data_IF_716988708939
#
_entry.id   IF_716988708939
#
_cell.length_a   1.000
_cell.length_b   1.000
_cell.length_c   1.000
_cell.angle_alpha   90.00
_cell.angle_beta   90.00
_cell.angle_gamma   90.00
#
_symmetry.space_group_name_H-M   'P 1'
#
loop_
_entity.id
_entity.type
_entity.pdbx_description
1 polymer ?
#
# COMPACT_ATOMS: atom_id res chain seq x y z
N UNK A 1 0.05 -14.84 7.37
CA UNK A 1 1.13 -15.04 6.98
C UNK A 1 1.56 -17.47 7.41
N UNK A 2 1.20 -17.33 8.41
CA UNK A 2 0.84 -19.02 8.85
C UNK A 2 0.11 -19.92 8.67
N UNK A 3 -1.19 -19.79 8.58
CA UNK A 3 -2.21 -20.39 8.48
C UNK A 3 -2.31 -20.38 7.00
N UNK A 4 -1.91 -19.23 5.93
CA UNK A 4 -1.84 -19.25 4.70
C UNK A 4 -0.64 -20.53 4.13
N UNK A 5 0.22 -20.50 4.91
CA UNK A 5 1.29 -21.43 4.30
C UNK A 5 0.91 -22.87 5.31
N UNK A 6 0.24 -22.97 6.11
CA UNK A 6 -0.35 -24.53 6.82
C UNK A 6 -1.35 -24.80 5.78
N UNK A 7 -2.60 -24.12 5.06
CA UNK A 7 -3.41 -24.60 3.90
C UNK A 7 -2.53 -25.04 3.14
N UNK A 8 -1.88 -24.18 2.33
CA UNK A 8 -1.18 -24.46 1.00
C UNK A 8 -0.18 -25.50 1.00
N UNK A 9 0.81 -26.02 2.10
CA UNK A 9 1.36 -27.16 2.66
C UNK A 9 2.82 -26.12 1.79
N UNK A 10 3.02 -24.93 2.16
CA UNK A 10 4.58 -24.16 1.56
C UNK A 10 5.47 -25.23 2.97
N UNK A 11 6.40 -25.27 1.60
CA UNK A 11 7.90 -25.09 2.18
C UNK A 11 8.64 -24.10 2.72
N UNK A 12 9.58 -24.18 3.69
CA UNK A 12 9.66 -23.00 4.11
C UNK A 12 10.65 -22.08 3.86
N UNK A 13 10.84 -21.99 2.54
CA UNK A 13 11.59 -21.62 1.49
C UNK A 13 10.22 -20.74 0.75
N UNK A 14 9.26 -21.28 0.25
CA UNK A 14 7.92 -20.40 -0.28
C UNK A 14 7.12 -19.54 0.94
N UNK A 15 7.32 -20.13 1.94
CA UNK A 15 7.00 -19.28 2.81
C UNK A 15 8.03 -18.26 3.12
N UNK A 16 9.41 -17.97 2.88
CA UNK A 16 10.24 -16.74 3.71
C UNK A 16 9.82 -16.20 1.98
N UNK A 17 9.88 -16.91 0.88
CA UNK A 17 9.48 -15.76 -0.91
C UNK A 17 8.03 -15.09 -0.54
N UNK A 18 6.95 -16.13 -0.12
CA UNK A 18 5.46 -14.99 0.14
C UNK A 18 5.47 -13.89 1.32
N UNK A 19 6.27 -13.75 1.94
CA UNK A 19 6.45 -12.56 2.73
C UNK A 19 7.03 -11.52 2.49
N UNK A 20 8.33 -12.05 1.72
CA UNK A 20 9.36 -11.18 0.78
C UNK A 20 8.37 -10.44 0.23
N UNK A 21 7.96 -11.06 -0.51
CA UNK A 21 7.22 -10.67 -2.07
C UNK A 21 6.57 -9.07 -1.89
N UNK A 22 5.81 -9.06 -0.77
CA UNK A 22 5.09 -7.55 -0.96
C UNK A 22 6.04 -6.50 -0.27
N UNK A 23 6.89 -6.79 0.28
CA UNK A 23 7.79 -5.87 0.87
C UNK A 23 9.08 -5.58 0.05
N UNK A 24 9.34 -6.18 -0.97
CA UNK A 24 10.09 -6.13 -2.19
C UNK A 24 9.37 -5.70 -3.42
N UNK A 25 8.65 -5.79 -3.84
CA UNK A 25 7.57 -5.00 -4.67
C UNK A 25 7.09 -4.03 -4.18
N UNK A 26 6.92 -3.83 -2.77
CA UNK A 26 6.55 -2.42 -2.20
C UNK A 26 7.93 -1.34 -2.66
N UNK A 27 8.95 -2.07 -2.36
CA UNK A 27 10.10 -0.98 -2.68
C UNK A 27 10.68 -0.37 -3.99
N UNK A 28 10.60 -1.71 -4.71
CA UNK A 28 10.63 -1.23 -6.23
C UNK A 28 9.15 -0.40 -6.63
N UNK A 29 8.09 -1.19 -6.46
CA UNK A 29 7.34 0.04 -6.72
C UNK A 29 7.30 1.42 -6.27
N UNK A 30 7.81 1.75 -5.66
CA UNK A 30 7.78 3.12 -4.53
C UNK A 30 8.50 4.20 -5.82
N UNK A 31 9.53 3.75 -6.69
CA UNK A 31 9.93 4.22 -7.81
C UNK A 31 8.76 4.40 -8.98
N UNK A 32 8.47 3.27 -8.86
CA UNK A 32 7.02 3.64 -9.87
C UNK A 32 5.67 4.66 -9.76
N UNK A 33 5.72 4.44 -8.70
CA UNK A 33 5.02 5.66 -7.57
C UNK A 33 5.25 7.26 -7.57
N UNK A 34 6.38 7.41 -7.38
CA UNK A 34 7.15 8.31 -7.21
C UNK A 34 7.22 8.97 -8.85
N UNK A 35 7.56 8.57 -10.07
CA UNK A 35 7.02 8.63 -10.99
C UNK A 35 5.62 9.10 -11.65
N UNK A 36 4.46 8.15 -10.75
CA UNK A 36 3.44 8.54 -10.95
C UNK A 36 3.25 9.86 -10.27
N UNK A 37 3.20 10.05 -8.94
CA UNK A 37 3.36 11.55 -8.18
C UNK A 37 3.85 12.93 -8.83
N UNK A 38 4.66 12.72 -9.64
CA UNK A 38 4.96 13.83 -10.53
C UNK A 38 3.91 13.78 -11.86
N UNK A 39 3.84 12.67 -12.36
CA UNK A 39 2.79 13.21 -13.67
C UNK A 39 1.52 13.31 -13.19
N UNK A 40 0.62 12.63 -11.51
CA UNK A 40 -0.73 12.90 -11.93
C UNK A 40 -0.76 13.35 -10.64
N UNK A 41 -0.02 14.40 -10.26
CA UNK A 41 0.19 14.89 -8.64
C UNK A 41 -0.37 13.55 -6.86
N UNK A 42 0.11 13.69 -5.98
CA UNK A 42 0.44 13.19 -4.71
C UNK A 42 -1.50 12.26 -4.65
N UNK A 43 -2.22 13.54 -4.81
CA UNK A 43 -3.64 12.88 -4.17
C UNK A 43 -4.41 12.25 -5.43
N UNK A 44 -3.97 12.06 -6.66
CA UNK A 44 -4.25 11.32 -7.96
C UNK A 44 -3.97 9.92 -7.81
N UNK A 45 -2.28 9.99 -7.60
CA UNK A 45 -1.03 8.51 -7.50
C UNK A 45 -1.81 8.06 -6.47
N UNK A 46 -1.93 8.68 -5.41
CA UNK A 46 -2.57 8.08 -4.01
C UNK A 46 -3.76 6.85 -4.13
N UNK A 47 -4.57 7.67 -4.56
CA UNK A 47 -6.41 7.12 -5.11
C UNK A 47 -5.49 5.92 -5.67
N UNK A 48 -5.00 5.70 -6.75
CA UNK A 48 -4.54 4.82 -8.09
C UNK A 48 -4.10 3.80 -7.18
N UNK A 49 -3.52 4.48 -6.00
CA UNK A 49 -2.16 2.69 -5.47
C UNK A 49 -3.24 2.29 -4.49
N UNK A 50 -4.15 3.14 -3.63
CA UNK A 50 -5.35 2.32 -3.12
C UNK A 50 -6.38 1.62 -3.90
N UNK A 51 -6.96 2.10 -4.69
CA UNK A 51 -7.71 1.53 -5.58
C UNK A 51 -7.13 -0.17 -5.59
N UNK A 52 -6.03 -0.03 -6.21
CA UNK A 52 -5.58 -1.58 -6.97
C UNK A 52 -5.54 -2.06 -5.64
N UNK A 53 -5.30 -1.85 -4.72
CA UNK A 53 -5.09 -2.37 -3.14
C UNK A 53 -6.35 -2.76 -2.81
N UNK A 54 -7.68 -2.36 -3.03
CA UNK A 54 -8.70 -2.56 -2.96
C UNK A 54 -8.89 -3.72 -3.57
N UNK A 55 -9.06 -3.58 -4.47
CA UNK A 55 -9.77 -4.65 -5.89
C UNK A 55 -8.48 -5.27 -6.28
N UNK A 56 -7.41 -5.65 -5.30
CA UNK A 56 -6.54 -7.34 -5.08
C UNK A 56 -7.06 -7.89 -4.02
N UNK A 57 -7.21 -7.09 -2.71
CA UNK A 57 -8.16 -7.39 -1.73
C UNK A 57 -9.09 -8.30 -1.98
N UNK A 58 -10.34 -7.47 -2.36
CA UNK A 58 -12.16 -8.34 -3.09
C UNK A 58 -11.87 -9.34 -3.82
N UNK A 59 -11.02 -9.15 -4.79
CA UNK A 59 -10.50 -10.45 -5.78
C UNK A 59 -10.18 -12.02 -4.80
N UNK A 60 -9.18 -11.44 -3.95
CA UNK A 60 -8.41 -12.83 -2.79
C UNK A 60 -9.51 -13.04 -2.27
N UNK A 61 -10.46 -12.26 -1.62
CA UNK A 61 -11.59 -12.69 -0.86
C UNK A 61 -12.55 -13.38 -1.60
N UNK A 62 -12.98 -13.37 -2.69
CA UNK A 62 -14.35 -13.33 -3.63
C UNK A 62 -13.48 -14.86 -4.40
N UNK A 63 -12.76 -14.78 -4.87
CA UNK A 63 -12.11 -16.24 -5.31
C UNK A 63 -11.46 -16.76 -4.24
N UNK A 64 -11.01 -16.66 -3.27
CA UNK A 64 -10.13 -17.20 -2.32
C UNK A 64 -8.50 -17.48 -3.06
N UNK A 65 -7.90 -18.13 -1.79
CA UNK A 65 -6.23 -18.01 -2.73
C UNK A 65 -6.15 -20.08 -2.45
N UNK A 66 -6.21 -20.21 -3.81
CA UNK A 66 -5.65 -22.00 -3.56
C UNK A 66 -4.15 -22.20 -3.75
N UNK A 67 -3.26 -21.25 -4.38
CA UNK A 67 -1.80 -21.76 -5.12
C UNK A 67 -1.18 -20.69 -4.36
N UNK A 68 0.40 -21.21 -4.44
CA UNK A 68 1.41 -20.18 -4.11
C UNK A 68 1.57 -19.32 -4.98
N UNK A 69 1.28 -19.55 -6.05
CA UNK A 69 1.78 -18.57 -7.16
C UNK A 69 0.39 -17.26 -7.05
N UNK A 70 -0.78 -17.86 -6.43
CA UNK A 70 -1.65 -16.81 -6.47
C UNK A 70 -1.82 -15.97 -5.12
N UNK A 71 -0.83 -16.60 -3.94
CA UNK A 71 -0.55 -15.84 -3.18
C UNK A 71 0.67 -14.88 -3.42
N UNK A 72 1.72 -15.10 -4.16
CA UNK A 72 2.80 -14.10 -4.95
C UNK A 72 2.29 -13.31 -5.23
N UNK A 73 1.13 -13.52 -6.40
CA UNK A 73 0.45 -12.69 -7.24
C UNK A 73 -0.28 -11.23 -6.62
N UNK A 74 -0.93 -11.82 -5.08
CA UNK A 74 -1.71 -10.91 -4.62
C UNK A 74 -0.38 -9.78 -3.66
N UNK A 75 0.54 -10.86 -3.20
CA UNK A 75 1.64 -10.17 -3.00
C UNK A 75 2.26 -8.90 -3.56
N UNK A 76 2.22 -9.36 -4.18
CA UNK A 76 2.99 -7.98 -5.75
C UNK A 76 1.92 -6.67 -5.43
N UNK A 77 0.84 -7.00 -5.55
CA UNK A 77 -0.49 -5.91 -5.96
C UNK A 77 -0.39 -5.37 -4.19
N UNK A 78 -0.31 -6.08 -2.72
CA UNK A 78 0.21 -5.41 -1.87
C UNK A 78 1.10 -4.91 -1.75
N UNK A 79 2.21 -5.12 -2.51
CA UNK A 79 3.39 -3.96 -2.40
C UNK A 79 2.62 -2.46 -3.29
N UNK A 80 2.29 -2.34 -4.03
CA UNK A 80 1.35 -1.37 -4.10
C UNK A 80 1.38 -0.62 -2.60
N UNK A 81 0.94 -1.07 -1.86
CA UNK A 81 0.43 -0.01 -0.69
C UNK A 81 1.52 0.36 0.48
N UNK A 82 2.76 -0.75 0.47
CA UNK A 82 3.86 -0.10 1.10
C UNK A 82 4.59 1.04 -0.01
N UNK A 83 4.19 0.91 -1.54
CA UNK A 83 4.59 2.01 -2.41
C UNK A 83 3.69 3.56 -2.11
N UNK A 84 2.59 3.17 -1.14
CA UNK A 84 1.87 4.78 -1.21
C UNK A 84 2.45 5.72 -0.89
N UNK A 85 3.85 5.14 0.56
CA UNK A 85 4.32 6.40 0.76
C UNK A 85 4.89 7.29 0.10
N UNK A 86 5.78 6.94 -1.52
CA UNK A 86 5.74 7.90 -2.15
C UNK A 86 4.84 8.70 -2.79
N UNK A 87 3.34 8.52 -2.59
CA UNK A 87 2.74 9.56 -2.74
C UNK A 87 2.38 10.06 -1.58
N UNK A 88 2.31 9.73 -0.46
CA UNK A 88 1.54 10.15 1.13
C UNK A 88 2.89 11.45 1.43
N UNK A 89 4.21 11.09 1.34
CA UNK A 89 5.39 12.27 2.43
C UNK A 89 5.05 13.81 1.67
N UNK A 90 4.89 13.25 0.08
CA UNK A 90 4.98 14.72 -0.96
C UNK A 90 3.80 15.30 -0.57
N UNK A 91 2.62 14.55 -0.28
CA UNK A 91 1.31 15.21 -0.67
C UNK A 91 1.12 16.39 0.90
N UNK A 92 1.71 15.50 1.84
CA UNK A 92 1.84 16.31 3.49
C UNK A 92 2.76 17.17 3.57
N UNK A 93 4.14 16.85 3.15
CA UNK A 93 4.59 17.89 3.34
C UNK A 93 4.99 19.34 2.54
N UNK A 94 4.16 18.87 1.77
CA UNK A 94 4.31 20.43 0.51
C UNK A 94 3.54 21.67 0.93
N UNK A 95 2.71 21.08 1.78
CA UNK A 95 1.77 22.22 2.26
C UNK A 95 2.54 22.91 3.35
N UNK A 96 3.95 22.75 3.91
CA UNK A 96 4.58 23.21 4.65
C UNK A 96 5.66 23.73 4.41
N UNK A 97 6.37 25.14 4.78
CA UNK A 97 7.79 25.44 4.67
C UNK A 97 8.63 24.84 4.83
N UNK A 98 9.94 24.82 4.34
CA UNK A 98 10.94 23.45 4.74
C UNK A 98 11.37 23.37 6.25
N UNK A 99 11.24 24.37 6.98
CA UNK A 99 11.68 24.29 8.87
C UNK A 99 10.40 23.13 9.50
N UNK A 100 9.39 22.93 8.59
CA UNK A 100 8.64 22.32 9.18
C UNK A 100 8.04 20.81 8.48
N UNK A 101 8.55 20.76 7.33
CA UNK A 101 8.69 19.48 6.59
C UNK A 101 8.53 18.23 7.39
N UNK A 102 9.51 18.07 8.16
CA UNK A 102 9.81 17.44 8.97
C UNK A 102 8.97 16.81 9.69
N UNK A 103 8.46 17.74 10.31
CA UNK A 103 7.45 17.36 11.61
C UNK A 103 6.23 16.56 10.90
N UNK A 104 5.86 17.47 9.43
CA UNK A 104 4.56 16.78 8.89
C UNK A 104 5.13 15.38 8.39
N UNK A 105 6.17 15.12 7.89
CA UNK A 105 6.53 13.80 7.19
C UNK A 105 6.53 12.52 8.37
N UNK A 106 7.10 13.04 9.67
CA UNK A 106 7.04 12.24 11.30
C UNK A 106 5.63 12.02 11.61
N UNK A 107 4.41 12.69 11.08
CA UNK A 107 3.59 12.71 11.53
C UNK A 107 2.51 11.75 10.38
N UNK A 108 3.31 12.09 9.14
CA UNK A 108 2.51 11.06 7.93
C UNK A 108 3.22 9.64 8.12
N UNK A 109 4.39 9.42 8.61
CA UNK A 109 5.05 8.33 8.86
C UNK A 109 4.73 7.63 10.19
N UNK A 110 4.05 8.04 10.71
CA UNK A 110 3.33 7.63 12.14
C UNK A 110 1.87 6.64 11.83
N UNK A 111 1.54 6.72 10.23
CA UNK A 111 0.41 5.77 9.61
C UNK A 111 1.00 4.53 9.44
N UNK A 112 2.00 3.81 9.69
CA UNK A 112 2.98 3.06 9.78
C UNK A 112 2.29 2.25 10.96
N UNK A 113 2.33 2.68 12.44
CA UNK A 113 1.72 2.45 13.33
C UNK A 113 0.04 0.93 13.35
N UNK A 114 -0.32 0.99 12.18
CA UNK A 114 -1.33 0.32 11.39
C UNK A 114 -0.91 -1.26 11.16
N UNK A 115 0.38 -0.72 11.03
CA UNK A 115 1.39 -2.65 10.90
C UNK A 115 1.32 -3.21 12.32
N UNK A 116 1.40 -2.25 13.26
CA UNK A 116 1.43 -3.25 14.33
C UNK A 116 -0.07 -3.60 14.90
N UNK A 117 -0.94 -2.25 14.44
CA UNK A 117 -2.40 -2.70 15.02
C UNK A 117 -2.78 -4.29 14.07
N UNK A 118 -1.83 -4.09 12.63
CA UNK A 118 -2.90 -5.33 12.22
C UNK A 118 -1.91 -6.21 12.47
N UNK A 119 -1.07 -6.65 13.08
CA UNK A 119 -0.02 -8.01 13.34
C UNK A 119 -0.69 -8.19 14.36
N UNK A 120 -1.20 -7.06 15.61
CA UNK A 120 -1.58 -8.29 16.45
C UNK A 120 -3.32 -8.68 16.14
N UNK A 121 -4.10 -7.98 15.71
CA UNK A 121 -5.77 -8.22 15.54
C UNK A 121 -5.61 -9.17 13.88
N UNK A 122 -4.79 -9.33 13.02
CA UNK A 122 -5.23 -9.96 12.03
C UNK A 122 -5.33 -11.77 12.61
N UNK A 123 -4.51 -11.78 13.45
CA UNK A 123 -3.74 -13.32 14.04
C UNK A 123 -5.48 -14.21 14.39
N UNK A 124 -5.70 -13.24 15.18
CA UNK A 124 -6.80 -13.48 16.53
C UNK A 124 -8.44 -13.49 15.19
N UNK A 125 -8.29 -12.11 14.26
CA UNK A 125 -9.72 -12.55 13.02
C UNK A 125 -9.45 -13.85 12.42
N UNK A 126 -8.12 -14.08 12.11
CA UNK A 126 -8.00 -15.31 10.82
C UNK A 126 -8.53 -16.32 12.01
N UNK A 127 -8.43 -16.82 13.11
CA UNK A 127 -8.64 -18.19 13.64
C UNK A 127 -10.37 -17.84 13.99
N UNK A 128 -10.85 -16.42 14.34
CA UNK A 128 -12.49 -16.59 14.24
C UNK A 128 -13.15 -16.28 13.11
N UNK A 129 -12.46 -16.15 11.90
CA UNK A 129 -13.59 -15.56 11.16
C UNK A 129 -13.01 -16.69 9.71
N UNK A 130 -11.34 -17.23 9.79
CA UNK A 130 -10.72 -17.53 8.63
C UNK A 130 -10.42 -16.48 8.08
N UNK A 131 -8.89 -17.09 7.43
CA UNK A 131 -7.35 -15.81 6.82
C UNK A 131 -8.07 -15.25 5.56
N UNK A 132 -9.29 -16.22 5.00
CA UNK A 132 -9.66 -15.47 3.71
C UNK A 132 -10.90 -14.11 3.99
N UNK A 133 -11.20 -14.43 5.05
CA UNK A 133 -12.29 -13.59 5.63
C UNK A 133 -11.66 -11.91 5.84
N UNK A 134 -10.75 -12.69 6.48
CA UNK A 134 -9.99 -11.23 7.22
C UNK A 134 -9.48 -10.27 5.87
N UNK A 135 -9.55 -10.43 4.55
CA UNK A 135 -8.97 -9.94 3.49
C UNK A 135 -10.89 -9.33 3.07
N UNK A 136 -11.96 -9.57 3.27
CA UNK A 136 -13.01 -9.24 3.19
C UNK A 136 -13.55 -8.03 4.28
N UNK A 137 -12.59 -8.57 5.66
CA UNK A 137 -13.24 -7.22 6.41
C UNK A 137 -12.14 -5.97 6.88
N UNK A 138 -10.52 -6.40 6.16
CA UNK A 138 -9.69 -5.34 5.62
C UNK A 138 -10.44 -4.26 4.70
N UNK A 139 -11.46 -5.36 3.48
CA UNK A 139 -11.94 -3.69 2.78
C UNK A 139 -12.71 -2.98 3.37
N UNK A 140 -13.49 -2.94 4.58
CA UNK A 140 -14.40 -2.27 5.19
C UNK A 140 -13.70 -0.63 5.77
N UNK A 141 -12.61 -0.65 6.28
CA UNK A 141 -11.78 0.72 6.61
C UNK A 141 -11.12 0.83 5.04
N UNK A 142 -10.14 0.15 4.73
CA UNK A 142 -9.74 0.55 3.43
C UNK A 142 -10.32 1.74 2.55
N UNK A 143 -12.07 0.85 2.26
CA UNK A 143 -12.95 2.11 1.85
C UNK A 143 -12.96 3.02 2.70
N UNK A 144 -13.44 2.91 3.88
CA UNK A 144 -13.81 4.21 4.44
C UNK A 144 -12.70 5.05 4.18
N UNK A 145 -11.64 5.02 4.44
CA UNK A 145 -10.46 5.58 4.26
C UNK A 145 -9.47 6.22 2.98
N UNK A 146 -10.48 5.39 1.79
CA UNK A 146 -10.11 5.80 0.10
C UNK A 146 -11.54 6.89 0.23
N UNK A 147 -12.88 6.93 1.12
CA UNK A 147 -13.66 7.89 0.96
C UNK A 147 -13.52 9.41 1.19
N UNK A 148 -12.65 9.01 2.41
CA UNK A 148 -12.35 9.47 3.42
C UNK A 148 -11.04 10.45 3.07
N UNK A 149 -9.90 9.99 2.13
CA UNK A 149 -8.50 10.32 1.60
C UNK A 149 -9.59 11.42 0.06
N UNK A 150 -10.29 10.93 -0.18
CA UNK A 150 -10.70 11.54 -2.02
C UNK A 150 -11.67 12.85 -1.37
N UNK A 151 -12.32 13.08 -0.47
CA UNK A 151 -13.37 13.62 0.18
C UNK A 151 -12.07 15.18 0.97
N UNK A 152 -10.91 14.86 1.35
CA UNK A 152 -10.47 15.57 2.40
C UNK A 152 -8.99 16.03 1.77
N UNK A 153 -8.35 15.18 1.31
CA UNK A 153 -6.86 15.46 0.86
C UNK A 153 -6.92 16.16 -0.40
N UNK A 154 -6.36 17.36 -0.51
CA UNK A 154 -5.71 18.43 -1.25
C UNK A 154 -4.24 18.12 -1.91
N UNK A 155 -4.13 18.13 -3.13
CA UNK A 155 -2.60 18.79 -3.29
C UNK A 155 -2.37 20.53 -3.37
N UNK A 156 -1.18 20.38 -2.83
CA UNK A 156 -0.89 21.60 -2.17
C UNK A 156 -0.75 22.32 -3.77
N UNK A 157 -0.83 23.96 -3.61
CA UNK A 157 -1.11 24.81 -4.50
C UNK A 157 0.13 25.13 -5.39
N UNK A 158 1.16 25.13 -4.76
CA UNK A 158 2.02 24.68 -5.43
C UNK A 158 2.79 23.49 -5.99
N UNK A 159 2.21 22.28 -6.40
CA UNK A 159 2.44 21.50 -7.15
C UNK A 159 3.24 21.67 -8.51
N UNK A 160 4.59 21.29 -8.75
CA UNK A 160 5.72 21.59 -10.00
C UNK A 160 4.88 20.95 -11.11
N UNK A 161 4.59 21.65 -12.09
CA UNK A 161 4.38 20.81 -13.32
C UNK A 161 4.99 19.46 -13.70
N UNK A 162 4.12 18.21 -14.23
CA UNK A 162 5.16 17.26 -14.60
C UNK A 162 6.14 17.58 -15.14
N UNK A 163 7.04 16.62 -14.76
CA UNK A 163 8.27 16.33 -15.44
C UNK A 163 8.05 15.39 -16.54
N UNK A 164 8.61 15.78 -17.56
CA UNK A 164 8.80 14.60 -18.67
C UNK A 164 9.69 13.73 -18.17
N UNK A 165 10.23 12.22 -18.49
CA UNK A 165 10.51 10.99 -18.31
C UNK A 165 12.34 11.98 -18.94
N UNK A 166 12.59 13.12 -20.20
CA UNK A 166 13.85 13.39 -20.70
C UNK A 166 14.22 14.30 -19.88
N UNK A 167 13.64 15.24 -18.91
CA UNK A 167 13.96 16.14 -17.87
C UNK A 167 14.41 15.09 -16.71
N UNK A 168 14.05 14.09 -16.36
CA UNK A 168 14.60 12.96 -15.54
C UNK A 168 15.95 12.41 -16.15
N UNK A 169 16.14 12.34 -17.35
CA UNK A 169 17.40 11.79 -17.73
C UNK A 169 18.59 12.58 -18.13
N UNK A 170 18.38 14.08 -17.89
CA UNK A 170 18.94 15.12 -18.38
C UNK A 170 20.18 15.93 -16.88
N UNK A 171 19.77 15.16 -15.79
CA UNK A 171 20.47 15.75 -14.71
C UNK A 171 21.76 14.63 -14.42
#
# INVERSE_FOLDING_TARGET
GVQIADDLQLTHAQKGFMVATPVLAGALLRFVMGLLVDHLKPKKAGAIGQVIVIVALFVAWRLGIHSYEQALVLGLFLGVAGAAFAAALPLASRWYPPEHQGTAMGIAGAGNSGTALAALIAPSLAIAYGWTNVFGLALIPLVAVLVLYMLLARDAPECPAPKTLTQYLAV
#
